data_IF_786378035148
#
_entry.id   IF_786378035148
#
_cell.length_a   1.000
_cell.length_b   1.000
_cell.length_c   1.000
_cell.angle_alpha   90.00
_cell.angle_beta   90.00
_cell.angle_gamma   90.00
#
_symmetry.space_group_name_H-M   'P 1'
#
loop_
_entity.id
_entity.type
_entity.pdbx_description
1 polymer ?
#
# COMPACT_ATOMS: atom_id res chain seq x y z
N UNK A 1 -25.31 -26.68 -50.61
CA UNK A 1 -24.25 -27.20 -49.83
C UNK A 1 -23.32 -25.66 -49.65
N UNK A 2 -23.52 -24.93 -50.08
CA UNK A 2 -22.65 -23.65 -50.89
C UNK A 2 -22.86 -22.39 -49.48
N UNK A 3 -24.14 -22.89 -49.00
CA UNK A 3 -24.98 -21.58 -47.84
C UNK A 3 -23.94 -21.73 -46.64
N UNK A 4 -23.25 -23.38 -46.10
CA UNK A 4 -22.98 -23.72 -44.95
C UNK A 4 -21.60 -22.78 -44.69
N UNK A 5 -20.93 -23.11 -45.59
CA UNK A 5 -19.37 -22.73 -45.90
C UNK A 5 -18.78 -21.15 -45.80
N UNK A 6 -20.13 -20.73 -45.78
CA UNK A 6 -19.68 -18.60 -45.84
C UNK A 6 -20.30 -18.36 -44.11
N UNK A 7 -21.18 -19.27 -43.95
CA UNK A 7 -21.52 -19.13 -42.66
C UNK A 7 -20.68 -18.63 -41.70
N UNK A 8 -19.79 -20.12 -41.72
CA UNK A 8 -18.34 -20.56 -40.83
C UNK A 8 -17.39 -19.19 -41.01
N UNK A 9 -16.99 -19.46 -41.79
CA UNK A 9 -16.12 -17.95 -42.45
C UNK A 9 -15.87 -16.86 -41.66
N UNK A 10 -17.25 -16.29 -41.60
CA UNK A 10 -17.56 -14.76 -41.36
C UNK A 10 -18.17 -15.07 -39.55
N UNK A 11 -18.17 -16.20 -39.23
CA UNK A 11 -17.54 -16.23 -37.31
C UNK A 11 -16.60 -16.52 -36.99
N UNK A 12 -15.37 -17.08 -37.75
CA UNK A 12 -14.03 -16.78 -37.44
C UNK A 12 -13.44 -15.77 -38.04
N UNK A 13 -13.90 -14.80 -38.87
CA UNK A 13 -13.42 -13.38 -38.60
C UNK A 13 -13.63 -12.91 -37.80
N UNK A 14 -14.63 -12.74 -37.19
CA UNK A 14 -15.48 -12.41 -36.11
C UNK A 14 -14.73 -12.26 -34.73
N UNK A 15 -14.56 -14.20 -34.62
CA UNK A 15 -13.93 -14.07 -33.42
C UNK A 15 -12.52 -13.81 -33.22
N UNK A 16 -11.78 -14.01 -34.48
CA UNK A 16 -10.72 -13.95 -34.60
C UNK A 16 -10.15 -11.97 -34.56
N UNK A 17 -11.23 -11.10 -34.84
CA UNK A 17 -11.42 -9.95 -34.57
C UNK A 17 -11.26 -9.38 -33.41
N UNK A 18 -12.22 -10.16 -33.17
CA UNK A 18 -12.87 -9.61 -31.09
C UNK A 18 -11.05 -9.88 -30.77
N UNK A 19 -10.91 -11.07 -30.79
CA UNK A 19 -9.72 -11.63 -30.16
C UNK A 19 -8.57 -10.42 -30.01
N UNK A 20 -8.38 -10.04 -31.48
CA UNK A 20 -7.62 -9.00 -31.77
C UNK A 20 -7.34 -8.16 -31.55
N UNK A 21 -8.87 -7.58 -31.53
CA UNK A 21 -9.20 -6.00 -30.61
C UNK A 21 -9.03 -6.20 -29.23
N UNK A 22 -9.24 -7.46 -28.53
CA UNK A 22 -8.89 -7.42 -26.98
C UNK A 22 -7.65 -7.28 -26.33
N UNK A 23 -6.64 -8.20 -27.84
CA UNK A 23 -5.57 -8.06 -27.36
C UNK A 23 -4.83 -6.88 -27.44
N UNK A 24 -4.99 -5.95 -28.81
CA UNK A 24 -4.28 -4.69 -28.57
C UNK A 24 -5.14 -3.82 -27.67
N UNK A 25 -6.14 -3.76 -27.51
CA UNK A 25 -6.64 -3.11 -26.31
C UNK A 25 -5.89 -3.57 -24.73
N UNK A 26 -5.93 -4.98 -24.41
CA UNK A 26 -5.38 -4.83 -23.55
C UNK A 26 -3.54 -4.22 -23.46
N UNK A 27 -2.85 -4.32 -24.82
CA UNK A 27 -1.50 -4.44 -24.58
C UNK A 27 -1.65 -2.21 -24.66
N UNK A 28 -2.40 -1.88 -24.96
CA UNK A 28 -2.83 -0.18 -25.07
C UNK A 28 -3.21 0.05 -23.79
N UNK A 29 -3.17 -0.97 -22.93
CA UNK A 29 -4.16 -0.54 -21.14
C UNK A 29 -2.73 -0.46 -20.75
N UNK A 30 -1.83 -1.88 -20.94
CA UNK A 30 -1.00 -1.99 -20.40
C UNK A 30 0.07 -0.91 -20.62
N UNK A 31 0.24 -0.43 -21.84
CA UNK A 31 1.16 0.78 -22.04
C UNK A 31 0.87 2.19 -21.53
N UNK A 32 -0.41 1.84 -21.03
CA UNK A 32 -0.47 3.61 -20.31
C UNK A 32 -0.27 3.28 -19.39
N UNK A 33 -0.18 2.04 -18.25
CA UNK A 33 -0.14 2.04 -17.13
C UNK A 33 1.96 1.68 -16.79
N UNK A 34 2.26 1.17 -17.74
CA UNK A 34 3.12 0.18 -17.20
C UNK A 34 4.77 1.08 -17.05
N UNK A 35 5.12 2.26 -17.10
CA UNK A 35 6.28 3.24 -17.16
C UNK A 35 6.69 4.02 -16.12
N UNK A 36 5.48 4.98 -15.83
CA UNK A 36 5.54 6.11 -14.78
C UNK A 36 4.80 6.18 -13.23
N UNK A 37 4.31 5.23 -12.74
CA UNK A 37 3.58 4.63 -11.71
C UNK A 37 4.81 4.23 -10.42
N UNK A 38 5.44 5.33 -9.76
CA UNK A 38 6.89 4.76 -9.26
C UNK A 38 6.10 3.93 -7.81
N UNK A 39 5.62 2.83 -8.00
CA UNK A 39 5.47 1.69 -7.01
C UNK A 39 6.72 0.21 -7.26
N UNK A 40 6.81 0.31 -6.19
CA UNK A 40 7.60 -1.17 -6.31
C UNK A 40 6.91 -2.83 -5.84
N UNK A 41 7.15 -3.44 -6.57
CA UNK A 41 6.41 -4.95 -6.62
C UNK A 41 7.33 -5.73 -5.63
N UNK A 42 8.26 -5.31 -5.42
CA UNK A 42 9.66 -6.73 -4.94
C UNK A 42 10.47 -5.76 -4.21
N UNK A 43 11.37 -6.97 -3.12
CA UNK A 43 12.20 -6.09 -2.87
C UNK A 43 13.84 -6.04 -3.66
N UNK A 44 13.77 -6.34 -4.72
CA UNK A 44 14.53 -6.24 -5.70
C UNK A 44 14.40 -5.18 -6.66
N UNK A 45 13.19 -5.01 -7.00
CA UNK A 45 12.98 -3.29 -7.57
C UNK A 45 13.27 -2.11 -6.94
N UNK A 46 12.83 -2.38 -5.59
CA UNK A 46 13.61 -1.49 -4.47
C UNK A 46 14.92 -1.17 -4.52
N UNK A 47 15.86 -1.72 -4.40
CA UNK A 47 17.32 -2.10 -3.99
C UNK A 47 17.92 -1.97 -5.14
N UNK A 48 17.24 -2.06 -6.49
CA UNK A 48 18.10 -1.65 -7.32
C UNK A 48 17.78 0.19 -8.10
N UNK A 49 16.58 0.44 -7.32
CA UNK A 49 17.03 2.20 -7.43
C UNK A 49 18.67 2.51 -6.66
N UNK A 50 19.12 1.51 -5.23
CA UNK A 50 20.02 1.85 -4.60
C UNK A 50 21.24 1.86 -5.70
N UNK A 51 21.38 0.45 -5.96
CA UNK A 51 22.69 -0.18 -6.91
C UNK A 51 22.97 0.67 -8.36
N UNK A 52 21.71 1.46 -8.76
CA UNK A 52 21.62 1.70 -10.04
C UNK A 52 22.58 3.11 -10.09
N UNK A 53 23.79 3.53 -11.03
CA UNK A 53 24.21 4.64 -11.13
C UNK A 53 23.23 5.72 -11.91
N UNK A 54 23.73 6.76 -10.44
CA UNK A 54 24.34 7.31 -9.87
C UNK A 54 24.34 7.13 -8.41
N UNK A 55 23.11 6.84 -8.20
CA UNK A 55 22.64 6.38 -6.58
C UNK A 55 23.77 5.08 -5.12
N UNK A 56 24.00 4.15 -6.54
CA UNK A 56 25.26 3.35 -5.68
C UNK A 56 26.35 4.19 -5.23
N UNK A 57 26.73 5.45 -6.08
CA UNK A 57 27.98 5.72 -5.64
C UNK A 57 27.80 6.97 -4.37
N UNK A 58 26.57 7.39 -3.93
CA UNK A 58 26.29 8.12 -2.66
C UNK A 58 26.30 7.32 -1.32
N UNK A 59 27.43 8.38 -0.55
CA UNK A 59 27.55 7.48 0.52
C UNK A 59 26.57 7.22 1.76
N UNK A 60 25.18 7.98 1.84
CA UNK A 60 24.58 7.87 2.20
C UNK A 60 23.68 6.33 1.99
N UNK A 61 23.70 6.02 0.59
CA UNK A 61 22.79 4.78 -0.42
C UNK A 61 23.56 3.53 0.68
N UNK A 62 25.30 4.37 1.12
CA UNK A 62 25.86 3.13 1.26
C UNK A 62 25.75 2.37 2.91
N UNK A 63 25.19 3.72 3.38
CA UNK A 63 24.98 3.62 5.14
C UNK A 63 23.92 3.15 5.31
N UNK A 64 22.93 3.38 4.37
CA UNK A 64 21.32 3.07 4.52
C UNK A 64 21.60 1.40 4.24
N UNK A 65 22.14 0.74 3.01
CA UNK A 65 22.04 -0.60 2.67
C UNK A 65 22.85 -0.85 3.68
N UNK A 66 23.40 -0.72 4.13
CA UNK A 66 24.34 -1.69 5.11
C UNK A 66 23.73 -1.61 7.00
N UNK A 67 23.19 -0.70 6.85
CA UNK A 67 21.87 -1.11 8.34
C UNK A 67 20.92 -2.03 7.54
N UNK A 68 20.69 -1.72 6.84
CA UNK A 68 19.44 -2.47 6.01
C UNK A 68 19.57 -4.32 6.04
N UNK A 69 20.84 -4.61 5.75
CA UNK A 69 21.24 -5.96 5.82
C UNK A 69 22.33 -6.62 7.36
N UNK A 70 22.61 -5.45 7.93
CA UNK A 70 23.24 -6.01 8.75
C UNK A 70 22.71 -5.84 10.43
N UNK A 71 21.23 -4.92 10.10
CA UNK A 71 20.44 -4.62 11.75
C UNK A 71 19.54 -4.83 11.41
N UNK A 72 18.69 -4.78 10.39
CA UNK A 72 17.52 -5.24 10.31
C UNK A 72 16.49 -6.43 10.35
N UNK A 73 17.81 -7.29 10.02
CA UNK A 73 17.43 -8.90 9.84
C UNK A 73 17.99 -9.53 11.25
N UNK A 74 18.65 -8.68 12.30
CA UNK A 74 19.43 -9.16 13.67
C UNK A 74 17.84 -9.63 14.48
N UNK A 75 18.77 -11.27 15.06
CA UNK A 75 17.39 -12.10 16.40
C UNK A 75 16.38 -12.57 15.88
N UNK A 76 16.42 -13.28 14.35
CA UNK A 76 15.53 -14.45 14.39
C UNK A 76 15.29 -15.40 15.11
N UNK A 77 14.80 -15.34 16.01
CA UNK A 77 14.33 -16.28 17.30
C UNK A 77 12.84 -17.34 16.70
N UNK A 78 13.15 -18.37 16.28
CA UNK A 78 12.06 -19.28 16.24
C UNK A 78 10.81 -19.38 16.75
N UNK A 79 9.80 -19.22 16.08
CA UNK A 79 8.14 -19.02 16.46
C UNK A 79 7.94 -19.55 17.84
N UNK A 80 7.60 -19.12 18.92
CA UNK A 80 7.36 -19.87 20.20
C UNK A 80 5.99 -20.72 19.84
N UNK A 81 4.91 -19.93 19.02
CA UNK A 81 3.58 -20.51 19.16
C UNK A 81 3.65 -20.76 17.47
N UNK A 82 2.43 -21.63 16.95
CA UNK A 82 2.28 -22.32 16.11
C UNK A 82 1.19 -21.49 15.18
N UNK A 83 0.80 -20.87 16.16
CA UNK A 83 -0.44 -19.95 15.24
C UNK A 83 -0.11 -18.00 15.20
N UNK A 84 0.16 -17.98 14.41
CA UNK A 84 -0.31 -16.31 14.23
C UNK A 84 -1.29 -15.32 14.60
N UNK A 85 -1.47 -14.48 15.27
CA UNK A 85 -1.89 -13.38 15.24
C UNK A 85 -1.98 -12.31 14.00
N UNK A 86 -3.30 -11.38 14.04
CA UNK A 86 -3.45 -10.58 12.62
C UNK A 86 -2.34 -9.85 12.57
N UNK A 87 -2.23 -9.22 11.36
CA UNK A 87 -1.26 -7.80 11.10
C UNK A 87 -2.04 -7.14 10.68
N UNK A 88 -2.57 -5.92 11.27
CA UNK A 88 -3.41 -4.84 11.08
C UNK A 88 -2.71 -3.75 10.78
N UNK A 89 -2.55 -3.05 9.24
CA UNK A 89 -2.42 -1.49 8.62
C UNK A 89 -3.29 -0.20 8.76
N UNK A 90 -3.20 0.50 9.62
CA UNK A 90 -4.08 1.94 9.79
C UNK A 90 -3.30 3.17 8.99
N UNK A 91 -3.99 3.64 8.11
CA UNK A 91 -3.63 4.35 6.67
C UNK A 91 -4.46 5.04 6.91
N UNK A 92 -4.29 6.41 6.48
CA UNK A 92 -5.55 7.68 6.30
C UNK A 92 -4.62 8.87 5.17
N UNK A 93 -5.76 9.89 5.57
CA UNK A 93 -5.08 10.89 4.72
C UNK A 93 -4.66 12.15 5.65
N UNK A 94 -4.49 12.03 6.79
CA UNK A 94 -3.47 13.00 8.31
C UNK A 94 -3.15 12.01 8.94
N UNK A 95 -1.51 12.71 8.53
CA UNK A 95 -0.44 11.37 9.60
C UNK A 95 -0.85 11.78 10.59
N UNK A 96 -1.07 12.90 11.49
CA UNK A 96 -1.18 12.95 12.98
C UNK A 96 -1.87 12.23 13.53
N UNK A 97 -3.48 12.18 13.21
CA UNK A 97 -4.69 11.33 13.64
C UNK A 97 -4.21 9.39 13.23
N UNK A 98 -3.64 9.70 12.38
CA UNK A 98 -3.22 7.95 12.18
C UNK A 98 -2.52 7.27 12.90
N UNK A 99 -1.25 7.96 13.35
CA UNK A 99 -0.35 7.81 14.61
C UNK A 99 -0.96 8.02 15.85
N UNK A 100 -2.11 8.87 16.21
CA UNK A 100 -3.36 9.20 17.82
C UNK A 100 -4.04 7.35 17.60
N UNK A 101 -4.60 7.05 16.47
CA UNK A 101 -5.55 6.26 16.32
C UNK A 101 -4.63 4.71 16.51
N UNK A 102 -3.46 4.70 15.82
CA UNK A 102 -2.40 2.59 15.38
C UNK A 102 -2.14 2.91 16.88
N UNK A 103 -1.96 4.10 17.60
CA UNK A 103 -1.59 3.97 19.25
C UNK A 103 -2.21 3.48 20.17
N UNK A 104 -3.58 4.13 20.17
CA UNK A 104 -4.77 4.03 21.05
C UNK A 104 -5.09 2.42 20.33
N UNK A 105 -5.56 1.92 19.19
CA UNK A 105 -5.92 0.68 18.62
C UNK A 105 -4.86 -0.24 19.44
N UNK A 106 -3.75 -0.37 19.17
CA UNK A 106 -2.70 -1.34 19.46
C UNK A 106 -2.45 -1.40 20.93
N UNK A 107 -3.27 -0.35 22.09
CA UNK A 107 -3.29 -0.47 23.66
C UNK A 107 -4.24 -1.12 23.98
N UNK A 108 -5.57 -0.99 22.75
CA UNK A 108 -6.87 -1.59 23.38
C UNK A 108 -6.97 -3.10 23.32
N UNK A 109 -6.07 -3.40 22.06
CA UNK A 109 -5.95 -4.77 21.65
C UNK A 109 -4.75 -5.82 21.77
N UNK A 110 -4.20 -5.20 22.80
CA UNK A 110 -2.59 -5.66 23.42
C UNK A 110 -1.92 -5.69 21.77
N UNK A 111 -1.72 -5.12 20.92
CA UNK A 111 -0.97 -4.96 19.84
C UNK A 111 0.76 -4.79 19.99
N UNK A 112 1.45 -4.95 19.24
CA UNK A 112 2.64 -4.61 19.27
C UNK A 112 2.74 -3.48 17.73
N UNK A 113 2.89 -2.28 18.54
CA UNK A 113 2.52 -1.42 17.08
C UNK A 113 4.28 -0.98 16.54
N UNK A 114 4.21 -1.31 15.27
CA UNK A 114 5.63 -0.77 14.36
C UNK A 114 5.33 0.63 13.26
N UNK A 115 6.17 0.92 13.57
CA UNK A 115 6.03 2.38 13.09
C UNK A 115 6.36 2.48 11.33
N UNK A 116 5.42 3.24 10.44
CA UNK A 116 6.15 2.89 9.07
C UNK A 116 7.49 3.28 8.76
N UNK A 117 8.50 3.91 9.38
CA UNK A 117 9.87 3.70 9.01
C UNK A 117 10.62 2.73 10.38
N UNK A 118 11.24 1.61 9.93
CA UNK A 118 11.50 0.74 10.60
C UNK A 118 12.37 1.25 11.69
N UNK A 119 12.62 0.52 12.72
CA UNK A 119 13.61 0.75 14.08
C UNK A 119 14.88 1.30 13.34
N UNK A 120 15.63 0.11 12.56
CA UNK A 120 16.92 0.05 12.44
C UNK A 120 17.45 1.38 11.33
N UNK A 121 16.55 1.80 10.70
CA UNK A 121 16.48 2.90 9.34
C UNK A 121 15.94 3.93 9.63
N UNK A 122 15.47 4.19 10.59
CA UNK A 122 14.83 5.87 11.42
C UNK A 122 16.14 6.78 11.54
N UNK A 123 17.19 6.63 12.18
CA UNK A 123 18.22 7.61 11.87
C UNK A 123 18.23 8.17 10.91
N UNK A 124 17.84 7.44 9.65
CA UNK A 124 17.98 7.81 8.40
C UNK A 124 17.29 8.59 7.47
N UNK A 125 15.84 8.46 8.07
CA UNK A 125 14.22 8.88 7.78
C UNK A 125 14.60 10.04 6.83
N UNK A 126 15.53 11.39 7.15
CA UNK A 126 15.63 12.33 6.49
C UNK A 126 16.54 12.77 5.46
N UNK A 127 17.17 11.64 5.30
CA UNK A 127 18.88 11.94 4.52
C UNK A 127 18.07 11.99 2.84
N UNK A 128 17.16 12.11 2.39
CA UNK A 128 16.47 11.87 1.23
C UNK A 128 15.70 13.18 1.19
N UNK A 129 15.52 14.11 0.26
CA UNK A 129 15.11 15.51 0.23
C UNK A 129 13.48 15.01 -0.24
N UNK A 130 12.68 15.45 -0.46
CA UNK A 130 11.54 15.05 -1.37
C UNK A 130 11.59 15.72 -2.72
N UNK A 131 11.20 14.74 -3.30
CA UNK A 131 11.62 14.48 -4.94
C UNK A 131 12.92 13.50 -5.28
N UNK A 132 13.81 13.23 -4.26
CA UNK A 132 14.24 12.32 -4.81
C UNK A 132 13.98 10.89 -4.91
N UNK A 133 14.40 9.86 -5.33
CA UNK A 133 14.20 8.89 -5.69
C UNK A 133 14.02 7.74 -5.30
N UNK A 134 15.56 8.09 -4.75
CA UNK A 134 15.76 7.12 -2.97
C UNK A 134 14.99 7.39 -2.13
N UNK A 135 14.31 8.65 -1.96
CA UNK A 135 12.83 8.62 -0.80
C UNK A 135 12.25 7.82 -0.62
N UNK A 136 11.30 7.59 -1.91
CA UNK A 136 10.23 6.47 -2.08
C UNK A 136 11.18 5.07 -1.49
N UNK A 137 12.64 4.65 -2.25
CA UNK A 137 12.89 3.36 -2.49
C UNK A 137 13.27 3.15 -0.64
N UNK A 138 13.66 4.03 0.21
CA UNK A 138 13.96 4.20 1.54
C UNK A 138 12.83 3.81 1.88
N UNK A 139 11.94 4.11 1.48
CA UNK A 139 10.55 3.87 2.51
C UNK A 139 9.89 2.04 2.15
N UNK A 140 10.34 1.89 0.84
CA UNK A 140 10.38 0.21 -0.24
C UNK A 140 11.11 -0.79 1.15
N UNK A 141 12.46 -0.14 1.64
CA UNK A 141 13.21 -0.83 2.36
C UNK A 141 13.03 -1.36 3.77
N UNK A 142 11.93 -0.22 4.44
CA UNK A 142 11.68 -0.04 5.62
C UNK A 142 10.23 -0.97 5.51
N UNK A 143 9.78 -1.12 4.45
CA UNK A 143 8.51 -2.19 4.57
C UNK A 143 9.06 -3.19 4.54
N UNK A 144 9.54 -3.58 3.80
CA UNK A 144 10.77 -5.34 4.18
C UNK A 144 11.22 -5.40 5.44
N UNK A 145 11.80 -4.55 6.18
CA UNK A 145 12.20 -4.65 7.17
C UNK A 145 11.18 -4.76 8.27
N UNK A 146 9.83 -4.06 8.31
CA UNK A 146 8.98 -3.93 9.09
C UNK A 146 8.29 -5.89 8.83
N UNK A 147 8.15 -6.14 7.58
CA UNK A 147 7.51 -7.26 7.43
C UNK A 147 8.57 -8.40 7.83
N UNK A 148 9.55 -8.28 8.03
CA UNK A 148 10.41 -9.50 8.96
C UNK A 148 10.19 -9.24 10.54
N UNK A 149 10.08 -7.80 10.48
CA UNK A 149 9.83 -7.60 12.16
C UNK A 149 8.79 -8.62 12.66
N UNK A 150 7.07 -7.98 11.94
CA UNK A 150 5.94 -8.17 12.37
C UNK A 150 6.03 -10.37 11.77
N UNK A 151 7.00 -10.94 10.95
CA UNK A 151 7.20 -12.31 11.43
C UNK A 151 7.50 -12.59 12.50
N UNK A 152 8.21 -11.92 13.27
CA UNK A 152 8.85 -12.44 14.63
C UNK A 152 7.47 -12.52 15.77
N UNK A 153 7.24 -11.22 15.47
CA UNK A 153 6.31 -10.65 16.79
C UNK A 153 4.75 -11.50 16.67
N UNK A 154 4.80 -12.10 15.61
CA UNK A 154 2.94 -11.79 15.70
C UNK A 154 2.84 -13.26 15.89
N UNK A 155 3.43 -14.07 15.89
CA UNK A 155 3.13 -15.24 16.70
C UNK A 155 2.45 -15.40 18.59
N UNK A 156 3.14 -14.01 19.08
CA UNK A 156 2.71 -13.87 20.19
C UNK A 156 1.39 -12.84 20.52
N UNK A 157 1.57 -11.66 19.72
CA UNK A 157 0.76 -10.48 19.68
C UNK A 157 0.18 -9.82 18.36
N UNK A 158 -1.16 -9.71 18.27
CA UNK A 158 -1.28 -8.67 16.90
C UNK A 158 -0.46 -7.92 16.66
N UNK A 159 -0.40 -7.22 15.31
CA UNK A 159 0.39 -6.26 14.81
C UNK A 159 -0.38 -5.22 14.57
N UNK A 160 -0.16 -3.48 15.25
CA UNK A 160 -0.34 -2.75 13.70
C UNK A 160 0.52 -2.13 13.73
N UNK A 161 0.71 -1.28 12.35
CA UNK A 161 1.56 -0.51 11.48
C UNK A 161 0.87 0.57 11.14
N UNK A 162 1.75 2.13 11.08
CA UNK A 162 0.66 3.27 10.73
C UNK A 162 1.11 3.37 9.41
N UNK A 163 1.24 2.83 8.60
CA UNK A 163 1.92 2.97 7.03
C UNK A 163 2.58 1.72 6.33
N UNK A 164 2.25 1.28 5.38
CA UNK A 164 2.64 0.28 5.10
C UNK A 164 2.87 0.49 3.25
N UNK A 165 3.04 -0.53 2.91
CA UNK A 165 2.86 -0.59 0.79
C UNK A 165 1.51 0.05 0.17
N UNK A 166 0.65 0.24 0.93
CA UNK A 166 -0.47 0.51 0.41
C UNK A 166 -0.69 2.30 -0.19
N UNK A 167 0.24 2.78 1.00
CA UNK A 167 0.40 4.26 1.13
C UNK A 167 0.83 4.64 0.03
N UNK A 168 1.91 3.75 -0.48
CA UNK A 168 2.83 4.35 -1.44
C UNK A 168 2.19 3.72 -2.89
N UNK A 169 1.71 2.80 -3.12
CA UNK A 169 1.16 2.47 -3.82
C UNK A 169 -0.50 3.70 -4.63
N UNK A 170 -1.08 3.79 -3.38
CA UNK A 170 -2.49 4.54 -3.54
C UNK A 170 -1.47 5.99 -4.08
N UNK A 171 -0.80 6.38 -3.31
CA UNK A 171 -0.07 7.46 -3.71
C UNK A 171 0.61 7.72 -5.10
N UNK A 172 1.00 6.77 -4.98
CA UNK A 172 1.83 6.70 -7.01
C UNK A 172 0.51 6.91 -7.93
N UNK A 173 -0.53 5.85 -7.71
CA UNK A 173 -1.74 5.98 -8.50
C UNK A 173 -2.37 7.45 -8.40
N UNK A 174 -2.57 7.78 -7.18
CA UNK A 174 -2.83 8.81 -7.25
C UNK A 174 -2.04 10.30 -7.92
N UNK A 175 -1.10 10.25 -7.96
CA UNK A 175 -0.23 11.44 -9.53
C UNK A 175 -0.53 10.92 -10.42
N UNK A 176 -0.25 9.80 -10.87
CA UNK A 176 -0.77 9.25 -12.08
C UNK A 176 -2.07 9.58 -12.79
N UNK A 177 -2.80 9.57 -12.00
CA UNK A 177 -4.65 9.66 -12.65
C UNK A 177 -4.73 11.25 -12.22
N UNK A 178 -5.77 11.67 -12.86
CA UNK A 178 -5.99 13.53 -12.53
C UNK A 178 -7.38 13.45 -12.01
N UNK A 179 -8.27 12.30 -12.37
CA UNK A 179 -9.44 12.47 -12.43
C UNK A 179 -9.83 10.87 -11.77
N UNK A 180 -11.16 10.65 -11.31
CA UNK A 180 -11.95 9.53 -10.71
C UNK A 180 -12.10 8.44 -12.21
N UNK A 181 -12.04 9.17 -13.18
CA UNK A 181 -12.61 8.32 -14.04
C UNK A 181 -11.24 7.57 -15.06
N UNK A 182 -10.20 8.36 -14.65
CA UNK A 182 -8.90 7.86 -15.17
C UNK A 182 -8.13 6.58 -14.26
N UNK A 183 -9.38 6.34 -12.70
CA UNK A 183 -8.75 5.63 -12.24
C UNK A 183 -8.78 4.28 -12.02
N UNK A 184 -7.91 3.52 -12.52
CA UNK A 184 -8.26 1.65 -12.78
C UNK A 184 -9.25 1.27 -12.23
N UNK A 185 -9.93 0.17 -12.42
CA UNK A 185 -11.02 -0.33 -12.10
C UNK A 185 -10.65 -0.98 -10.83
N UNK A 186 -10.98 -1.93 -9.85
CA UNK A 186 -10.79 -2.97 -9.24
C UNK A 186 -10.43 -4.13 -9.89
N UNK A 187 -9.81 -4.97 -9.35
CA UNK A 187 -8.84 -5.87 -10.18
C UNK A 187 -7.49 -5.74 -10.93
N UNK A 188 -7.34 -4.06 -11.40
CA UNK A 188 -6.46 -4.01 -12.18
C UNK A 188 -5.02 -4.53 -11.80
N UNK A 189 -4.03 -4.98 -11.87
CA UNK A 189 -2.42 -5.25 -11.42
C UNK A 189 -2.15 -4.56 -10.75
N UNK A 190 -2.10 -2.77 -10.87
CA UNK A 190 -1.62 -1.69 -9.96
C UNK A 190 -2.21 -1.88 -8.50
N UNK A 191 -3.48 -2.63 -8.53
CA UNK A 191 -3.70 -2.60 -6.76
C UNK A 191 -3.23 -4.31 -6.52
N UNK A 192 -2.59 -5.03 -7.27
CA UNK A 192 -1.85 -6.35 -6.80
C UNK A 192 -0.62 -6.03 -5.73
N UNK A 193 -1.22 -6.87 -4.85
CA UNK A 193 -0.01 -6.96 -3.71
C UNK A 193 1.36 -7.52 -3.70
N UNK A 194 1.95 -7.23 -3.87
CA UNK A 194 3.80 -7.42 -3.97
C UNK A 194 4.11 -8.83 -3.49
N UNK A 195 4.61 -9.80 -4.27
CA UNK A 195 4.21 -11.25 -3.89
C UNK A 195 5.49 -11.76 -2.53
N UNK A 196 6.72 -11.27 -2.97
CA UNK A 196 7.87 -11.09 -1.57
C UNK A 196 7.63 -10.39 -0.30
N UNK A 197 6.35 -9.22 -0.46
CA UNK A 197 5.63 -8.99 0.89
C UNK A 197 5.36 -9.26 1.96
N UNK A 198 5.23 -9.26 3.08
CA UNK A 198 3.93 -9.45 4.14
C UNK A 198 2.88 -8.88 3.93
N UNK A 199 1.61 -9.53 3.24
CA UNK A 199 0.35 -8.95 3.00
C UNK A 199 -0.04 -8.89 4.71
N UNK A 200 -0.71 -7.86 4.93
CA UNK A 200 -1.76 -7.58 6.23
C UNK A 200 -2.88 -8.39 6.01
N UNK A 201 -3.66 -8.56 6.94
CA UNK A 201 -4.98 -9.22 7.30
C UNK A 201 -6.13 -8.59 6.88
N UNK A 202 -5.63 -7.39 7.40
CA UNK A 202 -6.53 -6.12 7.36
C UNK A 202 -5.95 -4.88 7.19
N UNK A 203 -6.33 -3.98 6.37
CA UNK A 203 -6.24 -2.26 6.20
C UNK A 203 -7.17 -1.60 6.80
N UNK A 204 -7.33 -0.58 7.83
CA UNK A 204 -8.04 0.39 7.95
C UNK A 204 -7.88 1.41 7.29
N UNK A 205 -8.48 2.39 6.62
CA UNK A 205 -8.04 3.48 6.09
C UNK A 205 -9.06 4.70 6.37
N UNK A 206 -8.27 5.58 7.86
CA UNK A 206 -9.41 6.90 7.93
C UNK A 206 -9.15 7.75 7.41
N UNK A 207 -10.84 8.54 7.22
CA UNK A 207 -10.50 9.67 6.47
C UNK A 207 -10.85 10.67 7.62
N UNK A 208 -10.22 11.56 7.46
CA UNK A 208 -10.09 13.11 8.13
C UNK A 208 -10.62 14.07 7.28
N UNK A 209 -12.01 14.21 7.81
CA UNK A 209 -12.96 15.15 7.13
C UNK A 209 -12.68 16.51 7.29
N UNK A 210 -12.70 17.12 6.00
CA UNK A 210 -11.75 18.69 5.95
C UNK A 210 -12.48 19.54 6.76
N UNK A 211 -13.52 19.56 6.91
CA UNK A 211 -14.39 20.70 8.14
C UNK A 211 -14.60 20.61 9.68
N UNK A 212 -13.40 19.72 10.04
CA UNK A 212 -13.55 19.02 11.49
C UNK A 212 -13.23 20.61 12.31
N UNK A 213 -12.22 21.26 11.58
CA UNK A 213 -11.52 22.51 12.25
C UNK A 213 -12.28 23.91 11.47
N UNK A 214 -13.12 23.65 10.75
CA UNK A 214 -12.86 24.96 9.53
C UNK A 214 -14.53 25.61 9.46
N UNK A 215 -14.68 26.01 10.75
CA UNK A 215 -15.72 26.81 10.75
C UNK A 215 -15.72 28.04 10.13
N UNK A 216 -16.18 28.47 8.94
CA UNK A 216 -15.78 29.81 7.90
C UNK A 216 -14.35 29.39 7.31
N UNK A 217 -14.13 28.84 6.57
CA UNK A 217 -13.12 28.51 5.52
C UNK A 217 -13.82 28.28 4.11
N UNK A 218 -13.22 29.03 3.26
CA UNK A 218 -13.55 28.82 1.64
C UNK A 218 -13.28 27.98 0.62
N UNK A 219 -12.23 27.08 1.20
CA UNK A 219 -11.56 25.92 1.02
C UNK A 219 -12.02 25.19 0.40
N UNK A 220 -12.03 24.82 -1.11
CA UNK A 220 -12.94 23.98 -1.76
C UNK A 220 -12.93 22.49 -0.86
N UNK A 221 -13.45 21.81 -1.20
CA UNK A 221 -13.05 20.15 -0.76
C UNK A 221 -12.10 19.42 -1.69
N UNK A 222 -11.46 19.16 -0.50
CA UNK A 222 -10.10 18.77 -1.35
C UNK A 222 -10.18 17.10 -2.00
N UNK A 223 -9.70 17.52 -3.07
CA UNK A 223 -10.64 16.41 -4.35
C UNK A 223 -9.49 15.29 -3.96
N UNK A 224 -7.94 15.44 -4.23
CA UNK A 224 -6.87 14.87 -3.66
C UNK A 224 -7.76 13.66 -2.66
N UNK A 225 -7.82 13.95 -1.63
CA UNK A 225 -8.33 13.02 -0.70
C UNK A 225 -9.43 12.13 -1.31
N UNK A 226 -10.61 12.72 -1.73
CA UNK A 226 -11.69 12.24 -2.27
C UNK A 226 -11.00 10.80 -3.24
N UNK A 227 -10.39 11.23 -4.41
CA UNK A 227 -9.54 10.37 -5.42
C UNK A 227 -8.65 9.03 -4.56
N UNK A 228 -8.11 9.38 -3.29
CA UNK A 228 -6.96 8.61 -2.83
C UNK A 228 -8.01 7.65 -2.02
N UNK A 229 -8.93 8.05 -1.50
CA UNK A 229 -10.53 7.17 -1.10
C UNK A 229 -10.68 6.14 -1.98
N UNK A 230 -11.13 6.85 -3.19
CA UNK A 230 -11.64 6.13 -4.52
C UNK A 230 -10.73 5.33 -4.61
N UNK A 231 -9.55 5.29 -4.98
CA UNK A 231 -8.10 4.16 -5.06
C UNK A 231 -8.11 3.70 -4.18
N UNK A 232 -8.61 3.88 -2.62
CA UNK A 232 -8.72 2.61 -1.56
C UNK A 232 -9.86 1.36 -1.48
N UNK A 233 -11.08 2.03 -2.16
CA UNK A 233 -11.87 1.59 -2.48
C UNK A 233 -11.98 0.27 -4.00
N UNK A 234 -10.86 0.68 -4.57
CA UNK A 234 -10.59 -0.03 -5.90
C UNK A 234 -9.86 -1.58 -5.42
N UNK A 235 -9.18 -1.20 -4.09
CA UNK A 235 -8.50 -2.36 -3.52
C UNK A 235 -8.51 -3.50 -2.88
N UNK A 236 -9.31 -4.66 -3.70
CA UNK A 236 -9.89 -6.08 -2.75
C UNK A 236 -9.27 -7.03 -1.91
N UNK A 237 -8.00 -6.88 -2.29
CA UNK A 237 -7.11 -7.87 -1.46
C UNK A 237 -5.60 -7.08 -0.93
N UNK A 238 -5.76 -7.13 0.33
CA UNK A 238 -6.02 -7.09 1.44
C UNK A 238 -7.18 -6.90 1.45
N UNK A 239 -8.14 -6.67 2.56
CA UNK A 239 -9.35 -5.87 2.65
C UNK A 239 -9.19 -4.98 3.46
N UNK A 240 -10.07 -3.84 2.76
CA UNK A 240 -9.85 -1.80 3.45
C UNK A 240 -10.90 -1.81 3.95
N UNK A 241 -11.20 -1.58 4.96
CA UNK A 241 -12.83 -0.71 5.51
C UNK A 241 -11.88 0.43 5.78
N UNK A 242 -13.05 1.08 5.43
CA UNK A 242 -12.50 2.72 5.64
C UNK A 242 -13.89 3.22 6.47
N UNK A 243 -13.30 4.24 7.51
CA UNK A 243 -13.99 4.71 8.61
C UNK A 243 -13.69 6.68 8.82
N UNK A 244 -14.41 6.88 9.22
CA UNK A 244 -14.35 8.77 9.07
C UNK A 244 -13.86 9.22 10.43
N UNK A 245 -13.12 9.87 10.78
CA UNK A 245 -12.97 10.60 12.04
C UNK A 245 -14.20 11.53 12.75
N UNK A 246 -15.32 11.64 11.81
CA UNK A 246 -16.19 12.56 12.44
C UNK A 246 -16.43 12.36 13.56
N UNK A 247 -16.80 11.22 14.07
CA UNK A 247 -17.60 11.00 14.99
C UNK A 247 -16.42 11.49 16.77
N UNK A 248 -15.18 11.61 15.96
CA UNK A 248 -14.11 11.63 17.42
C UNK A 248 -12.86 10.93 17.33
N UNK A 249 -11.88 10.63 18.03
CA UNK A 249 -11.13 9.48 18.12
C UNK A 249 -10.89 8.53 18.42
N UNK A 250 -11.87 8.35 19.65
CA UNK A 250 -12.23 7.35 20.21
C UNK A 250 -13.27 6.07 20.16
N UNK A 251 -14.44 7.10 19.44
CA UNK A 251 -15.30 6.27 18.61
C UNK A 251 -14.68 5.46 18.00
N UNK A 252 -13.91 6.05 16.61
CA UNK A 252 -13.05 5.53 15.40
C UNK A 252 -12.42 4.16 15.99
N UNK A 253 -11.48 4.60 16.86
CA UNK A 253 -10.69 3.23 17.89
C UNK A 253 -11.45 2.24 18.12
N UNK A 254 -12.54 2.52 18.65
CA UNK A 254 -13.93 1.39 19.33
C UNK A 254 -13.95 0.46 17.72
N UNK A 255 -14.68 1.75 17.24
CA UNK A 255 -14.94 1.11 15.82
C UNK A 255 -14.26 0.29 15.01
N UNK A 256 -12.61 -0.30 15.37
CA UNK A 256 -11.97 -0.72 14.47
C UNK A 256 -11.29 -1.69 15.41
N UNK A 257 -11.76 -1.60 17.22
CA UNK A 257 -11.31 -2.50 17.74
C UNK A 257 -12.67 -3.65 17.40
N UNK A 258 -13.98 -3.15 17.65
CA UNK A 258 -14.99 -4.46 17.29
C UNK A 258 -14.93 -4.99 16.28
N UNK A 259 -14.45 -4.28 14.87
CA UNK A 259 -14.03 -5.35 13.29
C UNK A 259 -12.95 -5.87 13.79
N UNK A 260 -11.77 -5.58 14.59
CA UNK A 260 -11.00 -6.71 15.01
C UNK A 260 -11.05 -7.87 15.59
N UNK A 261 -12.35 -8.09 16.25
CA UNK A 261 -12.77 -9.02 17.91
C UNK A 261 -13.32 -9.78 16.78
N UNK A 262 -14.30 -9.08 15.28
CA UNK A 262 -15.46 -10.16 15.32
C UNK A 262 -14.76 -11.37 13.94
N UNK A 263 -13.34 -10.19 12.89
CA UNK A 263 -12.64 -11.21 12.19
C UNK A 263 -11.81 -11.94 12.89
N UNK A 264 -11.43 -11.79 14.20
CA UNK A 264 -9.83 -12.54 14.60
C UNK A 264 -10.24 -13.19 15.69
N UNK A 265 -11.36 -12.93 16.51
CA UNK A 265 -10.83 -13.93 18.15
C UNK A 265 -12.45 -14.65 17.86
#
# INVERSE_FOLDING_TARGET
LLVYHKMNLILLIFCYGVYTIGYVLTQKEESRYGDNVPIFYSLRSVLDVFYTRPNAGRPDTQKILYAFENYCFSHFSKPLYKQRKPFIVVEGDHKTSIDIISRRLARRIGATLLQSVAKCLQPYKRVFPQGDPLRRAFYGLSMYAIAHKVKQVYNRYPVVTNGYWIEQSVFGIGNQFQTIEEIPPSGHPLYSWPEDLLKPDLIIYVTFPDNLHLTGTTRPPNAWKKRLEYIYRQILDPPVVILSTAPGFDNVTADIEDIVQERFD
#
